data_IF_395698817876
#
_entry.id   IF_395698817876
#
_cell.length_a   1.000
_cell.length_b   1.000
_cell.length_c   1.000
_cell.angle_alpha   90.00
_cell.angle_beta   90.00
_cell.angle_gamma   90.00
#
_symmetry.space_group_name_H-M   'P 1'
#
loop_
_entity.id
_entity.type
_entity.pdbx_description
1 polymer ?
#
# COMPACT_ATOMS: atom_id res chain seq x y z
N UNK A 1 -13.69 -18.86 15.87
CA UNK A 1 -13.91 -18.63 14.38
C UNK A 1 -12.46 -17.32 14.59
N UNK A 2 -11.43 -17.53 14.20
CA UNK A 2 -10.51 -16.46 13.96
C UNK A 2 -10.75 -15.38 13.15
N UNK A 3 -10.18 -14.30 13.42
CA UNK A 3 -10.71 -13.18 12.97
C UNK A 3 -9.64 -13.32 11.37
N UNK A 4 -9.85 -12.60 10.00
CA UNK A 4 -9.15 -12.71 9.33
C UNK A 4 -8.15 -12.05 9.26
N UNK A 5 -6.78 -12.48 8.97
CA UNK A 5 -5.57 -12.02 9.08
C UNK A 5 -4.98 -10.68 8.51
N UNK A 6 -5.97 -10.34 8.18
CA UNK A 6 -6.14 -8.59 7.03
C UNK A 6 -7.01 -7.95 8.17
N UNK A 7 -8.20 -7.86 8.83
CA UNK A 7 -8.72 -7.15 9.44
C UNK A 7 -8.15 -6.94 10.84
N UNK A 8 -7.24 -7.74 11.57
CA UNK A 8 -6.43 -7.22 12.71
C UNK A 8 -5.33 -6.33 12.46
N UNK A 9 -5.03 -6.09 11.01
CA UNK A 9 -3.77 -5.42 11.00
C UNK A 9 -4.31 -4.19 10.52
N UNK A 10 -5.38 -3.89 9.74
CA UNK A 10 -6.27 -2.72 9.58
C UNK A 10 -7.19 -2.30 11.02
N UNK A 11 -7.13 -3.19 11.94
CA UNK A 11 -7.56 -2.35 13.49
C UNK A 11 -6.33 -2.04 14.11
N UNK A 12 -5.04 -2.72 14.03
CA UNK A 12 -3.57 -1.97 14.76
C UNK A 12 -3.43 -0.85 13.68
N UNK A 13 -3.52 -0.61 12.45
CA UNK A 13 -2.91 0.52 11.75
C UNK A 13 -4.11 1.84 12.47
N UNK A 14 -5.34 1.70 11.64
CA UNK A 14 -6.19 2.62 12.73
C UNK A 14 -5.84 2.80 14.51
N UNK A 15 -5.47 2.10 15.09
CA UNK A 15 -5.39 2.83 16.61
C UNK A 15 -3.83 3.25 16.50
N UNK A 16 -3.27 2.75 15.87
CA UNK A 16 -2.04 3.50 15.72
C UNK A 16 -1.97 4.85 15.75
N UNK A 17 -2.34 5.03 14.00
CA UNK A 17 -2.70 5.97 13.75
C UNK A 17 -3.62 7.37 14.80
N UNK A 18 -4.86 6.82 14.86
CA UNK A 18 -5.27 7.69 15.94
C UNK A 18 -4.27 8.39 16.69
N UNK A 19 -3.36 7.52 17.83
CA UNK A 19 -2.34 7.93 18.68
C UNK A 19 -0.71 8.57 18.24
N UNK A 20 -0.40 8.29 16.91
CA UNK A 20 0.38 8.36 16.35
C UNK A 20 1.26 10.16 17.35
N UNK A 21 -0.02 11.14 17.19
CA UNK A 21 1.19 12.44 17.45
C UNK A 21 1.56 12.24 18.49
N UNK A 22 1.29 11.34 19.73
CA UNK A 22 1.39 11.21 20.79
C UNK A 22 2.52 10.64 21.63
N UNK A 23 2.79 9.30 20.52
CA UNK A 23 4.13 8.44 20.47
C UNK A 23 4.84 8.15 19.65
N UNK A 24 5.77 9.11 19.44
CA UNK A 24 7.32 8.69 18.13
C UNK A 24 7.93 7.07 18.40
N UNK A 25 8.15 6.89 19.51
CA UNK A 25 8.36 5.36 19.69
C UNK A 25 7.02 4.47 18.69
N UNK A 26 5.99 4.48 19.53
CA UNK A 26 5.04 3.18 18.77
C UNK A 26 5.29 3.68 17.58
N UNK A 27 5.14 4.56 16.79
CA UNK A 27 5.42 4.92 15.10
C UNK A 27 6.25 4.19 14.47
N UNK A 28 7.60 4.83 15.11
CA UNK A 28 9.10 4.11 14.71
C UNK A 28 9.00 2.26 14.74
N UNK A 29 8.50 2.11 16.13
CA UNK A 29 8.29 0.38 15.89
C UNK A 29 7.19 -0.18 15.39
N UNK A 30 6.28 0.72 14.61
CA UNK A 30 5.11 0.30 14.15
C UNK A 30 5.61 0.39 11.96
N UNK A 31 6.50 1.56 12.09
CA UNK A 31 7.40 1.31 10.50
C UNK A 31 7.72 0.45 10.55
N UNK A 32 9.10 0.32 11.58
CA UNK A 32 9.93 -0.76 11.18
C UNK A 32 9.77 -2.02 10.86
N UNK A 33 8.50 -2.83 12.19
CA UNK A 33 8.07 -3.93 11.86
C UNK A 33 7.00 -4.45 10.93
N UNK A 34 5.89 -3.24 10.63
CA UNK A 34 4.88 -3.82 9.76
C UNK A 34 4.54 -2.75 8.45
N UNK A 35 5.05 -1.66 7.95
CA UNK A 35 5.25 -1.01 6.86
C UNK A 35 6.55 -1.43 6.00
N UNK A 36 7.43 -0.87 7.00
CA UNK A 36 8.78 -1.27 5.55
C UNK A 36 8.86 -2.50 5.33
N UNK A 37 8.61 -3.75 5.91
CA UNK A 37 8.90 -4.81 5.24
C UNK A 37 8.17 -5.18 3.82
N UNK A 38 6.41 -4.55 3.95
CA UNK A 38 5.62 -4.54 2.86
C UNK A 38 5.84 -3.48 1.98
N UNK A 39 6.19 -2.69 2.48
CA UNK A 39 6.85 -1.81 1.07
C UNK A 39 8.33 -2.02 0.35
N UNK A 40 9.05 -2.74 1.06
CA UNK A 40 10.16 -3.62 0.42
C UNK A 40 10.04 -4.50 -0.59
N UNK A 41 8.69 -5.47 -0.32
CA UNK A 41 8.12 -6.77 -1.21
C UNK A 41 8.13 -5.70 -2.41
N UNK A 42 6.71 -5.34 -2.29
CA UNK A 42 5.95 -4.06 -3.02
C UNK A 42 6.84 -3.55 -4.22
N UNK A 43 7.88 -2.65 -3.77
CA UNK A 43 9.21 -1.79 -4.25
C UNK A 43 9.94 -3.02 -4.87
N UNK A 44 10.07 -4.26 -4.32
CA UNK A 44 10.64 -5.34 -5.40
C UNK A 44 9.97 -5.77 -6.38
N UNK A 45 8.73 -5.81 -6.35
CA UNK A 45 7.60 -6.39 -7.49
C UNK A 45 8.07 -5.12 -8.53
N UNK A 46 7.96 -3.92 -8.40
CA UNK A 46 8.15 -2.71 -9.57
C UNK A 46 9.29 -2.79 -10.16
N UNK A 47 10.39 -3.14 -9.07
CA UNK A 47 11.73 -3.55 -9.59
C UNK A 47 12.32 -4.39 -10.69
N UNK A 48 11.48 -5.46 -10.55
CA UNK A 48 11.15 -6.55 -11.67
C UNK A 48 10.25 -5.81 -12.85
N UNK A 49 9.49 -5.43 -12.74
CA UNK A 49 8.69 -5.09 -13.64
C UNK A 49 9.36 -3.67 -14.63
N UNK A 50 10.40 -3.14 -14.11
CA UNK A 50 11.25 -2.46 -14.61
C UNK A 50 12.21 -3.12 -15.72
N UNK A 51 12.85 -4.10 -14.75
CA UNK A 51 13.73 -5.18 -15.26
C UNK A 51 13.49 -5.72 -16.51
N UNK A 52 12.22 -6.42 -16.89
CA UNK A 52 11.22 -6.84 -17.52
C UNK A 52 10.88 -6.05 -19.08
N UNK A 53 10.87 -4.88 -18.68
CA UNK A 53 10.41 -3.68 -19.71
C UNK A 53 8.57 -3.82 -19.24
N UNK A 54 7.72 -4.00 -18.35
CA UNK A 54 6.91 -4.35 -18.26
C UNK A 54 6.11 -2.49 -17.71
N UNK A 55 6.87 -1.92 -16.77
CA UNK A 55 6.61 -0.92 -16.62
C UNK A 55 7.81 0.37 -16.57
N UNK A 56 7.17 1.79 -17.17
CA UNK A 56 8.11 2.57 -17.35
C UNK A 56 9.19 3.30 -16.33
N UNK A 57 10.51 3.17 -16.95
CA UNK A 57 11.59 3.67 -16.13
C UNK A 57 11.72 5.08 -15.55
N UNK A 58 10.88 5.87 -15.60
CA UNK A 58 11.45 7.78 -16.13
C UNK A 58 10.67 8.29 -14.14
N UNK A 59 9.74 7.39 -14.11
CA UNK A 59 9.29 7.38 -12.54
C UNK A 59 10.14 6.80 -11.53
N UNK A 60 9.92 7.61 -10.08
CA UNK A 60 10.51 6.92 -9.13
C UNK A 60 9.30 5.92 -8.54
N UNK A 61 10.37 5.16 -7.54
CA UNK A 61 9.75 3.22 -7.40
C UNK A 61 8.94 3.70 -6.37
N UNK A 62 9.35 4.74 -5.00
CA UNK A 62 8.32 5.27 -4.25
C UNK A 62 6.81 5.68 -4.78
N UNK A 63 7.50 6.73 -5.57
CA UNK A 63 6.00 7.17 -6.19
C UNK A 63 4.84 6.07 -6.69
N UNK A 64 5.64 4.94 -7.19
CA UNK A 64 4.50 4.05 -8.04
C UNK A 64 3.95 3.01 -6.86
N UNK A 65 5.15 2.59 -6.09
CA UNK A 65 4.77 1.97 -4.82
C UNK A 65 3.08 2.59 -4.48
N UNK A 66 2.84 3.98 -3.64
CA UNK A 66 2.26 5.08 -3.00
C UNK A 66 0.73 5.20 -4.31
N UNK A 67 0.71 4.96 -5.65
CA UNK A 67 -0.44 5.20 -6.71
C UNK A 67 -1.00 3.53 -5.87
N UNK A 68 -0.10 2.41 -5.92
CA UNK A 68 -0.81 1.33 -5.21
C UNK A 68 -1.62 1.17 -4.40
N UNK A 69 -0.75 1.68 -3.23
CA UNK A 69 -1.36 1.37 -1.97
C UNK A 69 -2.31 2.30 -1.31
N UNK A 70 -1.93 4.14 -2.00
CA UNK A 70 -2.61 4.79 -1.56
C UNK A 70 -3.88 4.87 -1.28
N UNK A 71 -4.91 4.26 -2.55
CA UNK A 71 -6.23 4.50 -2.58
C UNK A 71 -6.74 3.30 -1.44
N UNK A 72 -6.17 2.18 -0.95
CA UNK A 72 -6.25 1.33 -0.50
C UNK A 72 -6.25 1.58 0.54
N UNK A 73 -5.21 2.71 1.22
CA UNK A 73 -5.33 3.58 2.65
C UNK A 73 -6.19 4.34 3.10
N UNK A 74 -6.92 5.21 1.94
CA UNK A 74 -7.62 6.09 1.54
C UNK A 74 -8.75 5.55 2.79
N UNK A 75 -9.36 4.13 1.91
CA UNK A 75 -10.67 3.19 2.01
C UNK A 75 -10.56 2.69 3.48
N UNK A 76 -9.34 2.20 3.68
CA UNK A 76 -9.24 1.73 5.34
C UNK A 76 -8.81 2.43 6.40
N UNK A 77 -8.46 3.40 6.40
CA UNK A 77 -7.56 4.28 7.18
C UNK A 77 -8.34 5.82 7.35
N UNK A 78 -8.80 6.56 6.21
CA UNK A 78 -9.26 7.84 6.37
C UNK A 78 -10.70 7.80 5.81
N UNK A 79 -11.20 6.86 5.33
CA UNK A 79 -13.05 6.58 4.93
C UNK A 79 -13.60 5.01 5.16
N UNK A 80 -13.05 4.57 7.00
CA UNK A 80 -13.37 3.31 6.92
C UNK A 80 -14.80 2.76 6.65
N UNK A 81 -15.88 3.52 6.44
CA UNK A 81 -16.78 3.35 6.23
C UNK A 81 -16.99 2.93 4.67
N UNK A 82 -15.86 3.25 3.58
CA UNK A 82 -15.95 3.41 2.22
C UNK A 82 -16.30 1.08 2.15
N UNK A 83 -16.97 1.39 1.02
CA UNK A 83 -16.74 -0.09 0.75
C UNK A 83 -15.32 -0.41 -0.30
N UNK A 84 -14.76 -1.73 0.55
CA UNK A 84 -14.00 -2.74 0.38
C UNK A 84 -14.45 -3.96 -0.83
N UNK A 85 -14.49 -3.74 -1.85
CA UNK A 85 -15.34 -4.41 -2.85
C UNK A 85 -13.68 -5.87 -3.53
N UNK A 86 -14.37 -6.92 -3.18
CA UNK A 86 -13.36 -8.03 -3.20
C UNK A 86 -12.39 -7.70 -4.61
N UNK A 87 -12.62 -7.34 -5.71
CA UNK A 87 -12.03 -6.82 -6.76
C UNK A 87 -11.40 -5.59 -7.05
N UNK A 88 -11.53 -4.77 -5.85
CA UNK A 88 -10.82 -3.41 -5.66
C UNK A 88 -9.82 -3.42 -5.77
N UNK A 89 -8.61 -3.97 -5.43
CA UNK A 89 -7.18 -4.05 -5.83
C UNK A 89 -6.78 -4.66 -6.83
N UNK A 90 -7.52 -5.66 -7.46
CA UNK A 90 -7.41 -5.75 -9.29
C UNK A 90 -7.58 -4.62 -9.86
N UNK A 91 -8.81 -3.96 -9.61
CA UNK A 91 -9.12 -2.33 -10.05
C UNK A 91 -8.10 -1.09 -9.50
N UNK A 92 -7.53 -0.92 -9.08
CA UNK A 92 -6.26 -0.06 -8.68
C UNK A 92 -5.26 -0.53 -9.25
N UNK A 93 -5.15 -2.14 -9.14
CA UNK A 93 -3.76 -2.81 -9.96
C UNK A 93 -3.97 -2.06 -11.79
N UNK A 94 -5.06 -2.35 -12.31
CA UNK A 94 -5.62 -2.03 -13.70
C UNK A 94 -5.39 -0.90 -14.01
N UNK A 95 -5.80 0.18 -13.45
CA UNK A 95 -6.30 1.56 -13.28
C UNK A 95 -4.62 2.25 -13.71
N UNK A 96 -3.85 1.48 -12.52
CA UNK A 96 -2.64 2.44 -12.31
C UNK A 96 -1.48 1.97 -13.40
N UNK A 97 -1.47 0.58 -13.62
CA UNK A 97 -0.78 -0.12 -14.76
C UNK A 97 -0.61 0.61 -16.14
N UNK A 98 -2.07 1.07 -16.62
CA UNK A 98 -2.54 1.74 -17.78
C UNK A 98 -1.71 3.18 -18.04
N UNK A 99 -1.46 3.94 -16.45
CA UNK A 99 -0.71 4.47 -16.36
C UNK A 99 1.06 4.75 -16.38
N UNK A 100 1.26 2.93 -16.20
CA UNK A 100 2.95 3.09 -15.84
C UNK A 100 2.98 2.23 -16.87
N UNK A 101 2.69 1.93 -18.19
CA UNK A 101 2.83 1.43 -19.22
C UNK A 101 4.06 2.03 -19.60
N UNK A 102 5.05 0.93 -20.93
CA UNK A 102 6.12 2.08 -21.16
C UNK A 102 5.10 2.94 -22.06
N UNK A 103 5.78 3.94 -21.92
CA UNK A 103 5.81 5.48 -23.53
C UNK A 103 5.81 4.35 -24.68
N UNK A 104 5.05 4.57 -26.02
CA UNK A 104 4.90 4.30 -26.89
C UNK A 104 6.75 4.98 -27.49
#
# INVERSE_FOLDING_TARGET
MGRPRSEAVATLLRYVHARMKSHPRLWSTYHALVIEPRRRKSVEVLRRGRRTGEIRTDLDLDLMHDLFVGPMLVRTVVRPEGDLPEELAAQIVDVVLAGLRPAQ
#
